data_IF_275239068199
#
_entry.id   IF_275239068199
#
_cell.length_a   1.000
_cell.length_b   1.000
_cell.length_c   1.000
_cell.angle_alpha   90.00
_cell.angle_beta   90.00
_cell.angle_gamma   90.00
#
_symmetry.space_group_name_H-M   'P 1'
#
loop_
_entity.id
_entity.type
_entity.pdbx_description
1 polymer ?
#
# COMPACT_ATOMS: atom_id res chain seq x y z
N UNK A 1 -5.18 -1.85 -35.23
CA UNK A 1 -4.00 -2.86 -34.63
C UNK A 1 -4.73 -2.41 -32.68
N UNK A 2 -5.46 -3.70 -32.52
CA UNK A 2 -6.37 -3.46 -30.85
C UNK A 2 -4.82 -4.07 -30.60
N UNK A 3 -4.19 -3.05 -29.48
CA UNK A 3 -3.19 -3.49 -28.48
C UNK A 3 -3.58 -4.17 -27.66
N UNK A 4 -3.24 -5.54 -27.46
CA UNK A 4 -3.73 -6.40 -26.64
C UNK A 4 -3.28 -6.11 -25.17
N UNK A 5 -4.27 -5.46 -24.38
CA UNK A 5 -3.75 -5.29 -22.96
C UNK A 5 -2.81 -6.35 -22.05
N UNK A 6 -1.90 -6.43 -21.71
CA UNK A 6 -1.24 -7.30 -21.47
C UNK A 6 -1.61 -7.36 -19.91
N UNK A 7 -2.19 -8.49 -19.74
CA UNK A 7 -2.69 -9.04 -18.26
C UNK A 7 -1.83 -8.71 -17.51
N UNK A 8 -2.15 -8.10 -16.12
CA UNK A 8 -1.49 -7.45 -14.91
C UNK A 8 -1.14 -8.98 -14.71
N UNK A 9 0.34 -8.94 -13.96
CA UNK A 9 0.84 -10.74 -13.85
C UNK A 9 0.23 -10.52 -12.27
N UNK A 10 -0.29 -11.88 -12.00
CA UNK A 10 -1.10 -12.20 -10.76
C UNK A 10 -0.29 -11.52 -9.39
N UNK A 11 0.91 -11.74 -9.83
CA UNK A 11 1.71 -11.85 -8.64
C UNK A 11 1.81 -10.09 -8.29
N UNK A 12 1.42 -9.44 -8.96
CA UNK A 12 1.69 -7.52 -8.65
C UNK A 12 0.33 -7.68 -8.13
N UNK A 13 -1.06 -8.11 -8.82
CA UNK A 13 -2.21 -7.85 -7.95
C UNK A 13 -2.18 -8.78 -6.44
N UNK A 14 -1.35 -9.70 -6.14
CA UNK A 14 -1.04 -9.64 -4.99
C UNK A 14 -0.03 -8.77 -4.14
N UNK A 15 0.85 -8.11 -4.43
CA UNK A 15 1.72 -7.73 -4.18
C UNK A 15 0.38 -6.18 -3.81
N UNK A 16 -0.10 -5.44 -4.39
CA UNK A 16 -1.33 -4.80 -4.18
C UNK A 16 -2.16 -4.89 -2.98
N UNK A 17 -2.54 -6.36 -3.27
CA UNK A 17 -3.28 -6.56 -1.84
C UNK A 17 -2.71 -6.72 -0.73
N UNK A 18 -1.87 -7.02 -0.39
CA UNK A 18 -0.89 -7.09 0.26
C UNK A 18 -0.51 -5.22 1.10
N UNK A 19 -0.22 -4.48 0.12
CA UNK A 19 -0.06 -2.92 0.65
C UNK A 19 -1.20 -2.19 1.03
N UNK A 20 -2.47 -3.22 0.18
CA UNK A 20 -3.67 -2.27 0.78
C UNK A 20 -4.13 -2.55 2.12
N UNK A 21 -3.57 -3.63 2.45
CA UNK A 21 -3.64 -4.19 4.02
C UNK A 21 -2.93 -3.35 5.09
N UNK A 22 -2.25 -2.07 5.11
CA UNK A 22 -0.85 -2.21 5.73
C UNK A 22 -1.66 -0.45 5.79
N UNK A 23 -1.01 -0.04 7.11
CA UNK A 23 -1.18 1.48 7.39
C UNK A 23 -0.82 2.39 6.46
N UNK A 24 -1.55 3.46 5.62
CA UNK A 24 -1.31 4.54 5.09
C UNK A 24 -1.31 6.00 5.66
N UNK A 25 -0.88 6.49 5.04
CA UNK A 25 -0.50 8.00 5.90
C UNK A 25 -0.18 9.24 4.51
N UNK A 26 -0.80 9.99 4.76
CA UNK A 26 -1.08 10.82 3.68
C UNK A 26 -0.05 12.34 4.10
N UNK A 27 0.90 12.80 3.56
CA UNK A 27 1.58 13.96 3.71
C UNK A 27 1.63 15.09 2.59
N UNK A 28 1.94 15.97 2.96
CA UNK A 28 2.08 17.28 1.69
C UNK A 28 3.92 17.15 1.78
N UNK A 29 4.52 17.21 0.66
CA UNK A 29 5.86 17.92 0.31
C UNK A 29 6.34 18.77 1.01
N UNK A 30 5.35 19.73 1.01
CA UNK A 30 5.96 20.98 1.25
C UNK A 30 6.99 21.35 0.04
N UNK A 31 8.04 22.42 0.81
CA UNK A 31 9.02 22.74 0.69
C UNK A 31 10.64 21.63 -0.09
N UNK A 32 10.10 20.17 0.86
CA UNK A 32 11.10 19.77 0.83
C UNK A 32 10.91 18.57 -0.42
N UNK A 33 12.09 17.84 -0.86
CA UNK A 33 12.13 16.83 -1.38
C UNK A 33 10.93 15.16 -1.32
N UNK A 34 10.46 14.96 -1.76
CA UNK A 34 9.53 13.76 -1.03
C UNK A 34 9.68 12.74 0.14
N UNK A 35 11.06 12.15 -0.30
CA UNK A 35 11.86 11.16 0.05
C UNK A 35 12.28 11.39 1.58
N UNK A 36 12.45 13.20 1.53
CA UNK A 36 13.13 13.90 2.74
C UNK A 36 11.72 14.36 3.42
N UNK A 37 10.52 14.80 3.48
CA UNK A 37 9.62 14.59 3.73
C UNK A 37 8.98 13.79 4.36
N UNK A 38 8.81 12.43 3.42
CA UNK A 38 8.55 11.48 4.20
C UNK A 38 9.27 10.64 5.37
N UNK A 39 10.25 10.52 5.04
CA UNK A 39 11.61 10.52 6.09
C UNK A 39 11.27 11.62 7.77
N UNK A 40 11.47 12.74 7.21
CA UNK A 40 11.16 13.39 8.32
C UNK A 40 9.50 12.87 9.02
N UNK A 41 8.54 12.75 8.17
CA UNK A 41 7.56 12.40 9.01
C UNK A 41 7.31 11.30 9.56
N UNK A 42 8.02 10.46 9.51
CA UNK A 42 8.13 8.62 10.06
C UNK A 42 8.97 9.00 11.21
N UNK A 43 9.88 9.91 11.34
CA UNK A 43 10.59 10.03 12.67
C UNK A 43 10.14 10.89 13.24
N UNK A 44 9.06 11.91 12.87
CA UNK A 44 8.09 13.16 14.10
C UNK A 44 7.32 11.87 14.67
N UNK A 45 6.35 10.80 13.95
CA UNK A 45 5.38 10.49 14.38
C UNK A 45 5.68 9.09 14.90
N UNK A 46 7.04 9.10 14.91
CA UNK A 46 7.38 7.48 15.12
C UNK A 46 6.85 6.81 14.61
N UNK A 47 6.55 6.40 13.14
CA UNK A 47 5.68 5.47 12.35
C UNK A 47 6.60 3.98 12.29
N UNK A 48 6.15 3.34 12.78
CA UNK A 48 6.54 1.87 12.74
C UNK A 48 5.97 0.78 11.40
N UNK A 49 7.52 0.13 11.04
CA UNK A 49 7.50 -0.69 9.68
C UNK A 49 6.06 -1.58 10.54
N UNK A 50 5.58 -1.92 9.44
CA UNK A 50 5.56 -2.05 8.06
C UNK A 50 4.53 -0.64 7.69
N UNK A 51 4.72 0.48 6.78
CA UNK A 51 4.00 1.56 6.69
C UNK A 51 3.77 1.84 5.72
N UNK A 52 2.50 2.16 4.61
CA UNK A 52 2.73 3.22 3.17
C UNK A 52 2.30 4.68 3.32
N UNK A 53 3.57 5.57 2.61
CA UNK A 53 3.76 6.82 2.83
C UNK A 53 3.26 7.48 1.68
N UNK A 54 2.11 8.24 1.43
CA UNK A 54 1.39 8.74 0.22
C UNK A 54 2.42 10.38 0.61
N UNK A 55 2.60 10.50 -0.14
CA UNK A 55 3.70 11.65 -0.36
C UNK A 55 2.51 12.78 -1.28
N UNK A 56 1.96 13.55 -1.48
CA UNK A 56 1.92 14.42 -2.35
C UNK A 56 2.97 15.71 -2.86
N UNK A 57 3.49 15.88 -3.80
CA UNK A 57 4.60 16.77 -4.45
C UNK A 57 3.52 18.15 -4.63
N UNK A 58 2.76 17.82 -5.50
CA UNK A 58 1.42 18.96 -5.93
C UNK A 58 0.54 18.26 -6.05
N UNK A 59 -0.63 18.74 -6.73
CA UNK A 59 -2.24 18.64 -6.80
C UNK A 59 -2.26 17.34 -7.65
N UNK A 60 -1.57 17.28 -8.70
CA UNK A 60 -1.52 15.82 -9.87
C UNK A 60 0.17 15.28 -10.00
N UNK A 61 0.68 15.23 -8.40
CA UNK A 61 1.66 14.06 -8.69
C UNK A 61 1.42 14.31 -7.34
N UNK A 62 1.64 12.71 -6.87
CA UNK A 62 1.64 11.40 -6.06
C UNK A 62 2.72 10.54 -5.59
N UNK A 63 3.76 11.01 -5.11
CA UNK A 63 4.73 9.69 -4.84
C UNK A 63 4.54 8.75 -3.61
N UNK A 64 4.83 7.42 -4.16
CA UNK A 64 4.25 6.24 -2.78
C UNK A 64 5.48 5.65 -2.39
N UNK A 65 5.72 5.66 -0.76
CA UNK A 65 6.66 5.02 -0.68
C UNK A 65 6.27 4.21 0.40
N UNK A 66 7.34 2.68 0.42
CA UNK A 66 7.01 2.18 1.71
C UNK A 66 8.05 1.90 2.52
N UNK A 67 7.54 2.13 3.93
CA UNK A 67 8.56 2.11 5.13
C UNK A 67 8.36 0.54 5.38
N UNK A 68 9.92 -0.08 5.21
CA UNK A 68 10.02 -1.44 5.36
C UNK A 68 11.15 -1.34 6.57
N UNK A 69 11.54 -2.22 7.44
CA UNK A 69 12.16 -2.59 8.73
C UNK A 69 13.70 -2.06 8.25
N UNK A 70 14.12 -1.93 7.28
CA UNK A 70 15.41 -1.84 6.04
C UNK A 70 15.72 -0.27 6.17
N UNK A 71 14.63 0.11 6.00
CA UNK A 71 14.15 1.50 5.47
C UNK A 71 13.19 1.86 4.43
N UNK A 72 13.01 2.90 3.99
CA UNK A 72 11.93 3.43 2.87
C UNK A 72 12.45 3.30 0.85
N UNK A 73 11.40 2.68 1.06
CA UNK A 73 11.24 1.83 -0.63
C UNK A 73 10.04 3.36 -1.30
N UNK A 74 10.74 2.65 -2.81
CA UNK A 74 9.39 2.94 -3.90
C UNK A 74 8.05 1.81 -3.82
N UNK A 75 6.96 2.25 -3.48
CA UNK A 75 5.58 1.58 -3.44
C UNK A 75 5.46 0.26 -4.49
N UNK A 76 5.59 0.92 -5.82
CA UNK A 76 5.97 0.28 -6.86
C UNK A 76 6.90 -0.87 -7.13
N UNK A 77 8.34 -0.36 -6.34
CA UNK A 77 9.29 -1.81 -6.68
C UNK A 77 8.56 -3.00 -5.46
N UNK A 78 8.14 -2.58 -4.36
CA UNK A 78 7.20 -3.29 -2.86
C UNK A 78 6.22 -3.84 -3.65
N UNK A 79 5.46 -3.91 -4.56
CA UNK A 79 4.24 -3.99 -5.79
C UNK A 79 5.02 -5.18 -6.89
N UNK A 80 5.94 -5.25 -6.94
CA UNK A 80 6.70 -6.46 -7.68
C UNK A 80 7.34 -6.93 -7.13
N UNK A 81 8.20 -6.27 -6.00
CA UNK A 81 9.32 -7.29 -5.14
C UNK A 81 8.49 -8.07 -3.73
N UNK A 82 7.74 -7.92 -3.69
CA UNK A 82 6.80 -8.24 -2.13
C UNK A 82 7.00 -9.47 -1.00
N UNK A 83 7.99 -10.30 -2.23
CA UNK A 83 8.38 -11.76 -1.93
C UNK A 83 9.52 -11.54 -1.18
N UNK A 84 10.06 -10.13 -1.31
CA UNK A 84 11.91 -9.39 -0.96
C UNK A 84 11.64 -9.27 0.29
N UNK A 85 10.34 -8.97 0.99
CA UNK A 85 10.37 -8.54 2.39
C UNK A 85 9.21 -9.28 2.95
N UNK A 86 10.33 -9.99 4.45
CA UNK A 86 9.89 -10.86 5.08
C UNK A 86 8.47 -10.35 5.90
N UNK A 87 8.71 -8.95 6.24
CA UNK A 87 7.32 -8.19 6.85
C UNK A 87 6.25 -8.15 6.08
N UNK A 88 6.06 -8.27 4.78
CA UNK A 88 5.08 -8.68 4.31
C UNK A 88 4.27 -10.28 4.26
N UNK A 89 5.21 -11.23 4.34
CA UNK A 89 4.99 -12.15 3.93
C UNK A 89 4.06 -12.98 4.89
N UNK A 90 4.15 -11.99 6.41
CA UNK A 90 3.43 -12.44 7.56
C UNK A 90 1.39 -11.79 7.39
N UNK A 91 2.30 -10.67 6.37
CA UNK A 91 0.66 -9.90 5.92
C UNK A 91 -0.04 -10.40 4.95
N UNK A 92 0.04 -11.60 4.41
CA UNK A 92 -0.53 -12.29 3.38
C UNK A 92 -1.90 -12.65 3.87
N UNK A 93 -2.90 -12.11 3.32
CA UNK A 93 -4.63 -12.57 3.92
C UNK A 93 -4.49 -14.25 4.24
N UNK A 94 -4.70 -14.18 5.31
CA UNK A 94 -5.85 -15.51 5.54
C UNK A 94 -6.78 -14.30 5.19
N UNK A 95 -7.26 -15.16 3.69
CA UNK A 95 -8.60 -14.61 3.48
C UNK A 95 -9.11 -14.48 4.43
N UNK A 96 -10.10 -13.72 5.40
CA UNK A 96 -11.06 -13.29 6.28
C UNK A 96 -11.28 -13.09 5.17
N UNK A 97 -12.34 -13.91 4.32
CA UNK A 97 -14.10 -13.38 3.41
C UNK A 97 -14.59 -12.80 4.66
N UNK A 98 -14.86 -11.60 4.91
CA UNK A 98 -15.82 -10.73 5.91
C UNK A 98 -16.58 -11.03 4.23
N UNK A 99 -17.34 -12.16 4.80
CA UNK A 99 -18.89 -12.33 4.05
C UNK A 99 -19.60 -11.03 4.86
N UNK A 100 -19.74 -9.63 3.94
CA UNK A 100 -20.99 -9.08 4.15
C UNK A 100 -21.71 -9.71 3.29
N UNK A 101 -22.24 -10.88 3.73
CA UNK A 101 -23.42 -11.81 3.77
C UNK A 101 -24.78 -10.15 4.35
N UNK A 102 -24.75 -9.84 3.22
CA UNK A 102 -25.96 -8.97 2.87
C UNK A 102 -26.87 -9.55 3.40
N UNK A 103 -27.35 -9.14 4.77
CA UNK A 103 -28.68 -10.32 5.02
C UNK A 103 -30.06 -10.45 4.25
N UNK A 104 -29.63 -11.66 5.01
CA UNK A 104 -30.84 -12.06 4.20
C UNK A 104 -31.96 -12.76 5.22
N UNK A 105 -33.27 -12.21 4.49
CA UNK A 105 -34.97 -12.14 5.70
C UNK A 105 -34.54 -11.38 6.91
N UNK A 106 -35.54 -10.75 7.00
CA UNK A 106 -36.10 -10.24 8.07
C UNK A 106 -37.90 -11.28 7.36
N UNK A 107 -37.80 -12.18 8.52
CA UNK A 107 -38.93 -13.17 8.06
C UNK A 107 -39.88 -12.10 9.44
N UNK A 108 -41.83 -12.67 8.53
CA UNK A 108 -42.60 -13.03 9.02
C UNK A 108 -43.73 -12.07 9.23
N UNK A 109 -45.26 -13.39 8.92
CA UNK A 109 -45.98 -12.81 9.24
C UNK A 109 -47.39 -12.29 8.50
#
# INVERSE_FOLDING_TARGET
MARKRKRKSRRRLEGRKILELIPHYNIESGEDKPVTAARKYIHSVGITPPALLVVKRNEHTTDRYFWAEKGLFGAQYVEENYFLFPSLRAIRPQIKTNNVAAAGSLSLA
#
